data_IF_735507482573
#
_entry.id   IF_735507482573
#
_cell.length_a   1.000
_cell.length_b   1.000
_cell.length_c   1.000
_cell.angle_alpha   90.00
_cell.angle_beta   90.00
_cell.angle_gamma   90.00
#
_symmetry.space_group_name_H-M   'P 1'
#
loop_
_entity.id
_entity.type
_entity.pdbx_description
1 polymer ?
#
# COMPACT_ATOMS: atom_id res chain seq x y z
N UNK A 1 15.05 -7.87 13.62
CA UNK A 1 15.12 -6.76 12.51
C UNK A 1 13.98 -7.31 11.30
N UNK A 2 12.99 -6.04 11.22
CA UNK A 2 11.98 -6.66 10.24
C UNK A 2 12.89 -6.77 8.77
N UNK A 3 11.95 -7.79 8.10
CA UNK A 3 12.54 -8.35 6.73
C UNK A 3 11.40 -7.91 5.70
N UNK A 4 11.67 -8.46 4.85
CA UNK A 4 10.83 -7.85 3.26
C UNK A 4 9.60 -8.87 3.59
N UNK A 5 9.53 -10.44 3.67
CA UNK A 5 8.48 -11.40 4.10
C UNK A 5 7.89 -10.76 5.10
N UNK A 6 8.15 -10.06 6.48
CA UNK A 6 7.69 -9.63 7.46
C UNK A 6 6.83 -8.65 7.00
N UNK A 7 7.02 -7.67 6.01
CA UNK A 7 5.91 -6.53 5.84
C UNK A 7 4.75 -7.38 4.76
N UNK A 8 4.95 -8.22 3.66
CA UNK A 8 4.51 -9.09 2.97
C UNK A 8 3.79 -9.94 3.80
N UNK A 9 3.71 -10.82 4.83
CA UNK A 9 2.65 -11.55 5.89
C UNK A 9 1.97 -10.47 6.74
N UNK A 10 2.40 -9.37 6.83
CA UNK A 10 1.82 -7.97 7.60
C UNK A 10 0.79 -7.65 7.11
N UNK A 11 1.22 -7.30 6.03
CA UNK A 11 -0.08 -7.01 4.69
C UNK A 11 -0.81 -7.73 4.12
N UNK A 12 -0.57 -8.85 4.55
CA UNK A 12 -1.72 -10.22 3.71
C UNK A 12 -2.68 -10.17 5.25
N UNK A 13 -2.47 -9.86 6.59
CA UNK A 13 -3.38 -9.94 7.60
C UNK A 13 -4.49 -9.06 7.18
N UNK A 14 -4.08 -8.29 6.38
CA UNK A 14 -4.94 -6.66 6.08
C UNK A 14 -6.40 -7.43 5.19
N UNK A 15 -5.82 -8.55 4.34
CA UNK A 15 -6.80 -9.14 3.49
C UNK A 15 -8.41 -8.92 3.83
N UNK A 16 -9.45 -8.19 2.80
CA UNK A 16 -10.77 -8.65 3.65
C UNK A 16 -10.74 -7.28 4.70
N UNK A 17 -10.81 -6.51 5.15
CA UNK A 17 -10.62 -5.34 4.95
C UNK A 17 -11.21 -4.02 4.52
N UNK A 18 -12.76 -3.71 4.97
CA UNK A 18 -13.26 -2.66 4.12
C UNK A 18 -12.50 -1.54 3.68
N UNK A 19 -12.89 -1.20 2.47
CA UNK A 19 -13.07 0.49 2.36
C UNK A 19 -12.78 1.24 2.49
N UNK A 20 -12.47 2.35 3.52
CA UNK A 20 -13.37 3.54 3.54
C UNK A 20 -12.01 4.58 3.41
N UNK A 21 -12.16 5.96 3.26
CA UNK A 21 -11.22 6.90 2.95
C UNK A 21 -10.83 7.39 4.05
N UNK A 22 -9.64 7.55 4.46
CA UNK A 22 -8.84 8.04 5.63
C UNK A 22 -8.78 7.29 6.75
N UNK A 23 -9.43 6.01 6.82
CA UNK A 23 -9.17 4.99 7.83
C UNK A 23 -8.12 3.92 7.82
N UNK A 24 -7.78 3.41 9.18
CA UNK A 24 -6.88 2.60 9.50
C UNK A 24 -6.52 2.14 10.25
N UNK A 25 -7.75 1.09 10.54
CA UNK A 25 -7.98 0.10 11.40
C UNK A 25 -8.42 -1.57 10.41
N UNK A 26 -7.55 -2.23 11.22
CA UNK A 26 -7.46 -3.75 10.27
C UNK A 26 -8.51 -4.20 10.85
N UNK A 27 -9.45 -4.97 9.65
CA UNK A 27 -10.71 -5.39 9.80
C UNK A 27 -11.76 -4.81 9.96
N UNK A 28 -11.74 -3.28 10.23
CA UNK A 28 -12.65 -2.59 10.16
C UNK A 28 -13.02 -1.46 8.78
N UNK A 29 -11.79 -0.65 8.81
CA UNK A 29 -11.43 -0.38 7.56
C UNK A 29 -10.31 0.35 7.36
N UNK A 30 -10.20 0.94 5.72
CA UNK A 30 -8.88 1.24 5.24
C UNK A 30 -9.34 2.03 3.84
N UNK A 31 -8.15 2.90 3.94
CA UNK A 31 -7.92 3.42 2.45
C UNK A 31 -5.98 2.62 2.17
N UNK A 32 -6.30 3.08 1.07
CA UNK A 32 -4.87 2.77 0.14
C UNK A 32 -3.43 3.06 1.08
N UNK A 33 -3.67 4.50 1.48
CA UNK A 33 -2.16 5.27 2.54
C UNK A 33 -2.58 4.52 3.60
N UNK A 34 -3.61 4.36 4.34
CA UNK A 34 -4.02 3.73 5.82
C UNK A 34 -3.63 2.18 5.57
N UNK A 35 -3.46 1.60 4.46
CA UNK A 35 -2.78 -0.15 4.38
C UNK A 35 -1.48 0.13 4.93
N UNK A 36 -0.71 0.82 4.26
CA UNK A 36 0.69 1.19 4.28
C UNK A 36 0.84 1.64 5.39
N UNK A 37 0.30 2.52 6.05
CA UNK A 37 0.69 3.13 7.40
C UNK A 37 0.50 2.01 8.70
N UNK A 38 -0.57 1.55 8.38
CA UNK A 38 -1.08 0.47 9.53
C UNK A 38 -0.08 -0.78 9.17
N UNK A 39 0.41 -1.33 8.15
CA UNK A 39 1.69 -2.13 8.01
C UNK A 39 3.19 -1.62 8.76
N UNK A 40 3.30 -0.28 8.63
CA UNK A 40 3.97 -0.10 9.07
C UNK A 40 4.37 0.07 10.88
N UNK A 41 2.97 0.58 11.22
CA UNK A 41 2.46 0.49 12.78
C UNK A 41 2.52 -0.73 13.40
N UNK A 42 2.11 -1.80 12.95
CA UNK A 42 2.18 -3.38 13.45
C UNK A 42 3.26 -3.35 13.20
N UNK A 43 4.39 -3.56 13.06
CA UNK A 43 5.97 -3.89 12.49
C UNK A 43 6.85 -2.79 13.13
N UNK A 44 6.03 -1.95 13.90
CA UNK A 44 6.91 -0.71 14.47
C UNK A 44 8.11 0.20 13.94
N UNK A 45 7.60 -0.18 12.38
CA UNK A 45 8.64 0.67 11.32
C UNK A 45 8.62 2.52 11.49
N UNK A 46 7.20 2.67 12.16
CA UNK A 46 7.07 3.54 12.56
C UNK A 46 6.26 3.96 14.16
N UNK A 47 5.84 5.55 14.76
CA UNK A 47 5.75 4.94 15.80
C UNK A 47 4.23 5.33 15.79
N UNK A 48 3.25 4.87 16.68
CA UNK A 48 1.70 4.61 16.66
C UNK A 48 1.10 5.47 16.47
N UNK A 49 1.30 6.79 16.64
CA UNK A 49 0.61 8.66 16.14
C UNK A 49 0.91 8.74 14.96
N UNK A 50 1.85 7.88 14.34
CA UNK A 50 2.41 8.10 12.76
C UNK A 50 1.03 8.14 11.85
N UNK A 51 1.02 9.21 10.94
CA UNK A 51 -0.04 9.26 10.05
C UNK A 51 0.47 10.58 9.21
N UNK A 52 -0.18 10.07 7.63
CA UNK A 52 -0.40 11.13 6.79
C UNK A 52 -1.46 11.72 6.83
N UNK A 53 -2.08 12.38 6.41
CA UNK A 53 -3.63 13.31 6.10
C UNK A 53 -3.42 14.57 4.97
N UNK A 54 -4.25 14.87 4.47
CA UNK A 54 -4.25 15.71 3.85
C UNK A 54 -4.43 15.43 2.45
N UNK A 55 -4.50 14.05 2.08
CA UNK A 55 -5.01 13.56 0.37
C UNK A 55 -6.33 13.50 0.16
N UNK A 56 -6.88 13.65 -1.23
CA UNK A 56 -7.83 13.54 -1.82
C UNK A 56 -8.63 12.12 -1.71
N UNK A 57 -9.87 12.23 -1.52
CA UNK A 57 -10.52 10.81 -1.97
C UNK A 57 -10.05 10.49 -3.35
N UNK A 58 -10.33 11.56 -4.01
CA UNK A 58 -9.53 11.14 -5.84
C UNK A 58 -8.29 11.60 -5.81
N UNK A 59 -7.30 10.96 -6.65
CA UNK A 59 -5.93 10.83 -7.40
C UNK A 59 -6.03 12.14 -7.47
N UNK A 60 -4.90 12.79 -6.86
CA UNK A 60 -4.70 14.56 -7.16
C UNK A 60 -3.11 13.98 -7.87
N UNK A 61 -2.67 13.24 -8.19
CA UNK A 61 -1.16 12.51 -8.87
C UNK A 61 -0.05 13.42 -7.85
N UNK A 62 -0.28 13.46 -6.29
CA UNK A 62 0.78 14.45 -6.16
C UNK A 62 1.12 14.13 -4.46
N UNK A 63 -0.26 14.08 -3.62
CA UNK A 63 -0.18 13.99 -2.64
C UNK A 63 0.41 13.30 -1.48
N UNK A 64 -0.03 11.36 -2.57
CA UNK A 64 0.56 10.18 -1.90
C UNK A 64 1.85 10.10 -2.49
N UNK A 65 2.11 10.58 -3.89
CA UNK A 65 3.58 10.56 -4.17
C UNK A 65 4.56 11.39 -3.65
N UNK A 66 4.37 12.25 -2.82
CA UNK A 66 5.04 13.27 -1.82
C UNK A 66 5.44 12.83 -0.47
N UNK A 67 4.18 11.98 -0.10
CA UNK A 67 4.18 11.51 1.37
C UNK A 67 5.43 10.03 1.14
N UNK A 68 5.46 9.60 0.20
CA UNK A 68 6.38 8.21 -0.31
C UNK A 68 7.66 8.67 -0.64
N UNK A 69 8.15 9.86 -0.96
CA UNK A 69 9.71 10.37 -1.30
C UNK A 69 9.80 11.33 -0.25
N UNK A 70 9.23 11.55 0.80
CA UNK A 70 9.62 12.19 2.17
C UNK A 70 9.67 11.00 3.10
N UNK A 71 9.04 10.05 2.64
CA UNK A 71 9.26 8.78 3.45
C UNK A 71 10.24 7.55 3.82
N UNK A 72 10.62 7.39 2.10
CA UNK A 72 11.13 5.97 1.45
C UNK A 72 11.65 6.29 0.69
N UNK A 73 13.21 5.55 0.57
CA UNK A 73 13.84 5.50 -0.34
C UNK A 73 13.17 4.53 -1.62
N UNK A 74 13.18 5.74 -3.01
CA UNK A 74 12.92 5.29 -4.37
C UNK A 74 13.54 4.26 -4.65
N UNK A 75 13.49 2.93 -5.75
CA UNK A 75 14.17 2.32 -6.24
C UNK A 75 13.71 2.10 -7.84
N UNK A 76 14.27 1.72 -8.40
CA UNK A 76 13.81 1.60 -9.85
C UNK A 76 13.05 0.57 -10.01
N UNK A 77 11.97 0.46 -11.39
CA UNK A 77 10.74 -0.42 -11.22
C UNK A 77 11.56 -1.59 -11.70
N UNK A 78 12.47 -1.80 -12.55
CA UNK A 78 13.54 -2.62 -12.20
C UNK A 78 14.22 -3.71 -11.52
N UNK A 79 14.33 -2.91 -10.41
CA UNK A 79 14.11 -3.55 -8.77
C UNK A 79 13.38 -3.80 -8.12
N UNK A 80 11.69 -3.64 -8.15
CA UNK A 80 11.13 -3.88 -7.30
C UNK A 80 10.96 -5.35 -7.07
N UNK A 81 10.99 -5.18 -5.42
CA UNK A 81 10.63 -6.43 -4.72
C UNK A 81 9.81 -6.93 -3.85
N UNK A 82 9.25 -7.77 -3.45
CA UNK A 82 8.02 -8.06 -2.30
C UNK A 82 8.62 -6.82 -1.35
N UNK A 83 7.41 -6.87 -0.86
CA UNK A 83 7.94 -5.62 0.36
C UNK A 83 7.72 -4.40 0.02
N UNK A 84 8.19 -3.82 -1.10
CA UNK A 84 7.95 -2.66 -1.26
C UNK A 84 6.73 -1.92 -1.51
N UNK A 85 6.65 -1.05 -1.50
CA UNK A 85 5.61 -0.01 -1.57
C UNK A 85 5.56 0.48 -2.91
N UNK A 86 4.14 0.55 -3.67
CA UNK A 86 4.38 0.99 -5.28
C UNK A 86 2.97 1.99 -5.31
N UNK A 87 3.52 3.17 -5.97
CA UNK A 87 2.39 3.94 -6.25
C UNK A 87 2.46 3.77 -7.71
N UNK A 88 0.82 3.74 -8.40
CA UNK A 88 0.02 3.42 -9.25
C UNK A 88 -0.41 4.56 -10.28
N UNK A 89 -0.49 5.09 -11.03
CA UNK A 89 -1.26 5.27 -11.91
C UNK A 89 -2.62 5.58 -12.34
N UNK A 90 -3.47 6.07 -11.76
CA UNK A 90 -4.95 5.84 -12.75
C UNK A 90 -4.81 6.96 -13.52
N UNK A 91 -5.39 6.73 -14.90
CA UNK A 91 -5.61 7.69 -15.87
C UNK A 91 -4.34 8.74 -16.19
N UNK A 92 -3.32 8.15 -15.71
CA UNK A 92 -1.81 9.43 -15.84
C UNK A 92 -1.50 9.89 -14.76
N UNK A 93 -1.72 10.07 -14.10
CA UNK A 93 -2.12 10.48 -12.34
C UNK A 93 -1.48 9.53 -11.14
N UNK A 94 -0.44 9.52 -10.38
CA UNK A 94 -0.42 8.66 -9.18
C UNK A 94 -1.22 8.83 -8.35
N UNK A 95 -2.22 7.92 -7.60
CA UNK A 95 -3.36 8.22 -6.92
C UNK A 95 -3.82 6.84 -6.10
N UNK A 96 -2.71 5.54 -6.46
CA UNK A 96 -3.26 4.65 -5.60
C UNK A 96 -1.83 3.82 -5.22
N UNK A 97 -1.88 3.58 -3.77
CA UNK A 97 -0.72 2.57 -3.72
C UNK A 97 -0.91 1.57 -2.70
N UNK A 98 0.35 0.87 -3.07
CA UNK A 98 -0.19 -1.29 -2.14
C UNK A 98 1.11 -1.30 -2.05
N UNK A 99 1.25 -3.13 -1.12
CA UNK A 99 2.51 -3.33 -1.09
C UNK A 99 2.55 -4.24 -1.68
N UNK A 100 4.11 -4.75 -2.85
CA UNK A 100 4.27 -5.78 -3.50
C UNK A 100 4.39 -7.27 -2.45
N UNK A 101 3.75 -8.29 -3.11
CA UNK A 101 4.00 -9.11 -2.70
C UNK A 101 4.47 -10.57 -3.53
N UNK A 102 4.87 -11.81 -3.47
CA UNK A 102 5.21 -12.68 -4.18
C UNK A 102 4.19 -13.26 -4.73
N UNK A 103 3.71 -13.29 -6.01
CA UNK A 103 2.40 -14.32 -6.39
C UNK A 103 2.57 -15.52 -6.34
N UNK A 104 1.61 -16.16 -5.67
CA UNK A 104 1.56 -17.93 -5.74
C UNK A 104 1.64 -18.50 -7.04
N UNK A 105 1.63 -17.66 -8.35
CA UNK A 105 2.39 -18.38 -10.15
C UNK A 105 2.89 -17.42 -10.55
N UNK A 106 3.96 -17.48 -9.48
CA UNK A 106 4.83 -16.52 -10.11
C UNK A 106 4.76 -15.03 -10.40
N UNK A 107 6.06 -13.88 -10.34
CA UNK A 107 6.34 -12.74 -10.42
C UNK A 107 5.96 -11.90 -9.15
N UNK A 108 5.06 -11.02 -9.19
CA UNK A 108 4.51 -9.91 -8.24
C UNK A 108 3.20 -10.24 -7.96
N UNK A 109 2.78 -10.15 -6.73
CA UNK A 109 1.60 -9.35 -6.55
C UNK A 109 1.35 -7.74 -5.81
N UNK A 110 -0.18 -6.81 -5.87
CA UNK A 110 -0.25 -5.97 -5.28
C UNK A 110 -1.23 -6.34 -4.29
N UNK A 111 -0.36 -5.92 -3.24
CA UNK A 111 -1.56 -6.20 -1.66
C UNK A 111 -2.53 -4.55 -1.42
N UNK A 112 -3.47 -4.23 -1.91
CA UNK A 112 -4.11 -3.00 -1.77
C UNK A 112 -5.62 -2.86 -1.48
N UNK A 113 -5.68 -2.04 -0.28
CA UNK A 113 -7.44 -1.11 -0.73
C UNK A 113 -7.76 -0.87 -1.88
N UNK A 114 -8.35 -1.80 -2.70
CA UNK A 114 -9.43 -1.76 -3.68
C UNK A 114 -10.17 -1.17 -4.00
N UNK A 115 -11.38 -0.37 -4.40
CA UNK A 115 -12.80 0.30 -4.46
C UNK A 115 -13.43 -0.88 -5.57
N UNK A 116 -12.94 -1.39 -5.82
CA UNK A 116 -14.21 -2.87 -6.80
C UNK A 116 -12.94 -4.21 -7.17
N UNK A 117 -13.43 -5.21 -5.67
CA UNK A 117 -14.63 -5.15 -4.79
C UNK A 117 -13.65 -4.03 -3.64
N UNK A 118 -14.76 -3.14 -2.44
CA UNK A 118 -14.03 -2.29 -1.48
C UNK A 118 -13.60 -3.09 -0.61
N UNK A 119 -12.16 -3.58 -0.42
CA UNK A 119 -11.66 -3.94 0.28
C UNK A 119 -10.11 -4.43 -0.16
N UNK A 120 -9.32 -4.98 0.77
CA UNK A 120 -8.14 -5.17 1.08
C UNK A 120 -7.88 -6.67 -0.01
N UNK A 121 -7.48 -6.41 -1.20
CA UNK A 121 -7.27 -7.38 -1.84
C UNK A 121 -5.64 -7.94 -2.03
N UNK A 122 -5.18 -9.21 -2.41
CA UNK A 122 -4.09 -9.56 -2.85
C UNK A 122 -4.36 -10.10 -4.86
N UNK A 123 -3.64 -9.27 -5.74
CA UNK A 123 -4.04 -9.71 -6.94
C UNK A 123 -2.36 -9.51 -7.80
N UNK A 124 -2.77 -9.99 -9.03
CA UNK A 124 -1.03 -9.81 -9.63
C UNK A 124 -1.15 -8.66 -10.59
N UNK A 125 -0.38 -8.10 -10.15
CA UNK A 125 0.70 -6.99 -10.86
C UNK A 125 0.71 -7.11 -12.32
N UNK A 126 -0.24 -5.80 -12.94
CA UNK A 126 -0.27 -5.29 -14.40
C UNK A 126 0.27 -4.30 -14.46
N UNK A 127 1.32 -4.10 -15.68
CA UNK A 127 1.64 -2.97 -16.31
C UNK A 127 1.25 -3.02 -17.51
N UNK A 128 0.69 -2.10 -18.28
CA UNK A 128 0.58 -1.63 -19.28
C UNK A 128 1.34 -0.50 -20.14
#
# INVERSE_FOLDING_TARGET
MTTRADVVTQAREWIGTPFQHQQRTKGVAVDCAGLVIGVCRDLGLVVPAFDVGGYARQPDGVSLLRACNEHMTTVRQEDMQPGDVVVVAYDKAPGHMGILGDYRHGGLSIIHAAMKPPRVVETRLWFT
#
